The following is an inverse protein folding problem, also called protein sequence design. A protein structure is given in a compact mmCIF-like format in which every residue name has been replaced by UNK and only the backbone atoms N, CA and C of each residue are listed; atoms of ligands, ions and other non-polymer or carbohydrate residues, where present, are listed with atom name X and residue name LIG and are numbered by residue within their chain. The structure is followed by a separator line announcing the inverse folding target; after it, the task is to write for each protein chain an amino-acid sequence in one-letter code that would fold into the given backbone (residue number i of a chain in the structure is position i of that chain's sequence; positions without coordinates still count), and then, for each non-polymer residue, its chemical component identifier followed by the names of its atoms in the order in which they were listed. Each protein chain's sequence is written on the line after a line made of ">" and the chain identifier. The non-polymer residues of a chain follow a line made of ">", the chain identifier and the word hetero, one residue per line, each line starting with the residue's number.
data_IF_405031267689
#
_entry.id   IF_405031267689
#
_cell.length_a   1.000
_cell.length_b   1.000
_cell.length_c   1.000
_cell.angle_alpha   90.00
_cell.angle_beta   90.00
_cell.angle_gamma   90.00
#
_symmetry.space_group_name_H-M   'P 1'
#
loop_
_entity.id
_entity.type
_entity.pdbx_description
1 polymer ?
#
# COMPACT_ATOMS: atom_id res chain seq x y z
N UNK A 1 11.85 -16.64 -4.85
CA UNK A 1 11.18 -14.78 -4.29
C UNK A 1 10.33 -14.59 -3.08
N UNK A 2 10.84 -13.36 -2.28
CA UNK A 2 9.88 -13.60 -1.02
C UNK A 2 8.80 -13.26 -1.67
N UNK A 3 7.34 -13.98 -0.84
CA UNK A 3 6.06 -13.97 -1.25
C UNK A 3 5.68 -13.09 -0.14
N UNK A 4 4.77 -12.28 -0.40
CA UNK A 4 3.93 -11.06 0.47
C UNK A 4 3.14 -11.74 1.46
N UNK A 5 2.90 -11.29 2.58
CA UNK A 5 1.63 -11.83 3.39
C UNK A 5 0.51 -12.31 3.12
N UNK A 6 0.79 -11.16 1.86
CA UNK A 6 -1.38 -11.78 1.15
C UNK A 6 -1.05 -13.25 0.43
N UNK A 7 0.15 -13.11 -0.31
CA UNK A 7 0.14 -14.14 -1.08
C UNK A 7 0.44 -15.78 -0.60
N UNK A 8 0.74 -15.42 1.01
CA UNK A 8 0.59 -16.49 1.68
C UNK A 8 -0.57 -16.96 2.83
N UNK A 9 -1.70 -15.87 2.72
CA UNK A 9 -3.10 -15.68 3.40
C UNK A 9 -4.15 -16.29 2.31
N UNK A 10 -3.56 -16.16 0.77
CA UNK A 10 -4.30 -16.65 -0.19
C UNK A 10 -4.15 -18.46 -0.42
N UNK A 11 -2.97 -19.06 0.13
CA UNK A 11 -2.66 -20.17 -0.05
C UNK A 11 -2.78 -20.70 1.06
N UNK A 12 -2.69 -20.37 2.65
CA UNK A 12 -3.27 -20.95 4.07
C UNK A 12 -4.89 -21.27 3.95
N UNK A 13 -5.42 -20.26 3.66
CA UNK A 13 -6.66 -19.93 3.77
C UNK A 13 -7.86 -20.61 2.68
N UNK A 14 -8.80 -21.12 3.18
CA UNK A 14 -9.70 -22.11 2.18
C UNK A 14 -10.29 -20.49 1.22
N UNK A 15 -10.20 -21.08 -0.05
CA UNK A 15 -10.98 -19.50 -1.07
C UNK A 15 -11.85 -19.24 -0.71
N UNK A 16 -13.15 -19.74 -0.24
CA UNK A 16 -14.11 -18.65 0.60
C UNK A 16 -14.09 -17.66 1.50
N UNK A 17 -12.80 -17.96 2.63
CA UNK A 17 -12.98 -17.26 3.37
C UNK A 17 -11.77 -16.56 3.25
N UNK A 18 -10.60 -16.19 2.26
CA UNK A 18 -9.61 -15.21 1.61
C UNK A 18 -10.71 -14.33 0.67
N UNK A 19 -11.75 -14.91 0.15
CA UNK A 19 -12.79 -13.99 -0.51
C UNK A 19 -13.32 -13.02 0.01
N UNK A 20 -13.77 -13.67 1.80
CA UNK A 20 -14.78 -13.07 2.12
C UNK A 20 -13.74 -11.84 3.31
N UNK A 21 -12.62 -11.77 3.59
CA UNK A 21 -11.93 -10.51 3.81
C UNK A 21 -12.84 -9.01 3.38
N UNK A 22 -13.56 -8.45 4.71
CA UNK A 22 -14.11 -6.93 4.35
C UNK A 22 -13.02 -5.95 4.42
N UNK A 23 -12.33 -5.65 5.01
CA UNK A 23 -11.60 -4.89 5.53
C UNK A 23 -9.95 -5.10 5.53
N UNK A 24 -9.31 -4.35 4.83
CA UNK A 24 -7.61 -4.67 5.08
C UNK A 24 -6.69 -3.48 5.38
N UNK A 25 -6.10 -2.94 5.90
CA UNK A 25 -4.90 -1.88 6.35
C UNK A 25 -3.53 -2.68 5.37
N UNK A 26 -2.86 -2.06 4.70
CA UNK A 26 -1.80 -2.41 4.05
C UNK A 26 -0.76 -1.23 4.78
N UNK A 27 0.10 -1.39 5.20
CA UNK A 27 1.73 -0.53 5.41
C UNK A 27 2.71 -0.94 5.19
N UNK A 28 3.55 -0.05 4.21
CA UNK A 28 4.44 -0.47 3.23
C UNK A 28 5.46 0.63 3.50
N UNK A 29 6.41 0.21 3.94
CA UNK A 29 7.56 1.19 4.50
C UNK A 29 8.73 0.83 3.95
N UNK A 30 9.40 1.79 3.28
CA UNK A 30 10.37 1.39 2.26
C UNK A 30 11.81 2.45 2.65
N UNK A 31 12.93 2.01 2.81
CA UNK A 31 14.35 2.89 3.13
C UNK A 31 14.65 2.79 4.86
N UNK A 32 13.97 2.33 5.90
CA UNK A 32 14.02 2.41 7.27
C UNK A 32 15.29 1.22 7.60
N UNK A 33 15.90 0.92 6.61
CA UNK A 33 17.21 0.19 7.14
C UNK A 33 18.53 0.12 6.08
N UNK A 34 19.52 1.52 6.29
CA UNK A 34 20.63 1.43 6.03
C UNK A 34 20.94 1.02 4.57
N UNK A 35 20.81 0.86 3.84
CA UNK A 35 21.03 0.90 1.99
C UNK A 35 20.17 1.41 1.13
N UNK A 36 20.60 2.28 0.58
CA UNK A 36 20.21 2.44 -0.71
C UNK A 36 19.07 1.84 -1.16
N UNK A 37 17.45 1.43 -1.37
CA UNK A 37 16.87 0.83 -1.33
C UNK A 37 16.20 1.63 -2.46
N UNK A 38 17.17 1.14 -3.91
CA UNK A 38 15.87 2.23 -4.89
C UNK A 38 14.25 1.71 -5.77
N UNK A 39 13.58 2.63 -5.95
CA UNK A 39 12.47 1.94 -6.08
C UNK A 39 12.68 1.42 -8.04
N UNK A 40 13.07 0.00 -8.06
CA UNK A 40 13.35 -0.59 -9.06
C UNK A 40 12.82 -1.71 -9.37
N UNK A 41 12.78 -2.33 -10.41
CA UNK A 41 11.74 -3.01 -11.27
C UNK A 41 11.20 -4.44 -10.44
N UNK A 42 12.34 -4.71 -9.68
CA UNK A 42 12.21 -5.56 -8.79
C UNK A 42 10.95 -4.93 -7.60
N UNK A 43 11.50 -3.88 -6.80
CA UNK A 43 10.45 -3.69 -5.95
C UNK A 43 8.85 -3.60 -6.76
N UNK A 44 8.70 -3.04 -7.99
CA UNK A 44 7.74 -2.27 -8.81
C UNK A 44 6.95 -4.13 -8.62
N UNK A 45 7.35 -4.55 -9.38
CA UNK A 45 6.96 -6.55 -9.43
C UNK A 45 6.51 -7.23 -7.85
N UNK A 46 6.81 -7.06 -6.87
CA UNK A 46 6.27 -6.73 -5.78
C UNK A 46 5.20 -6.25 -5.37
N UNK A 47 5.35 -4.88 -5.63
CA UNK A 47 4.24 -3.58 -5.18
C UNK A 47 2.92 -3.86 -5.74
N UNK A 48 3.30 -4.79 -7.58
CA UNK A 48 2.16 -4.92 -8.62
C UNK A 48 1.62 -6.53 -7.60
N UNK A 49 2.02 -7.22 -7.25
CA UNK A 49 1.72 -8.53 -7.14
C UNK A 49 0.95 -8.71 -5.46
N UNK A 50 1.32 -7.68 -4.89
CA UNK A 50 0.11 -7.42 -3.69
C UNK A 50 -1.25 -6.82 -4.03
N UNK A 51 -1.45 -6.10 -5.31
CA UNK A 51 -2.27 -5.78 -5.73
C UNK A 51 -2.83 -6.62 -6.58
N UNK A 52 -2.39 -7.43 -6.93
CA UNK A 52 -3.39 -8.70 -7.70
C UNK A 52 -3.77 -9.98 -6.56
N UNK A 53 -3.18 -9.51 -5.68
CA UNK A 53 -3.54 -10.62 -4.76
C UNK A 53 -5.06 -9.88 -4.12
N UNK A 54 -5.32 -8.88 -3.87
CA UNK A 54 -6.20 -7.59 -3.58
C UNK A 54 -7.33 -7.60 -4.13
N UNK A 55 -6.97 -7.90 -5.59
CA UNK A 55 -8.20 -7.73 -6.45
C UNK A 55 -9.12 -9.29 -6.52
N UNK A 56 -8.27 -10.57 -5.75
CA UNK A 56 -8.86 -11.91 -5.62
C UNK A 56 -9.80 -11.41 -4.25
N UNK A 57 -9.38 -10.88 -3.57
CA UNK A 57 -10.72 -10.26 -2.39
C UNK A 57 -12.25 -9.52 -2.89
N UNK A 58 -12.82 -10.54 -3.17
CA UNK A 58 -14.51 -10.36 -4.23
C UNK A 58 -15.07 -9.61 -2.94
N UNK A 59 -14.99 -10.32 -1.71
CA UNK A 59 -15.67 -9.71 -0.50
C UNK A 59 -15.33 -7.86 0.41
N UNK A 60 -13.72 -7.66 -0.29
CA UNK A 60 -13.21 -6.21 0.34
C UNK A 60 -14.33 -5.21 -0.35
N UNK A 61 -14.71 -4.48 1.32
CA UNK A 61 -15.28 -3.29 0.71
C UNK A 61 -13.99 -1.76 1.44
N UNK A 62 -13.57 -1.69 2.70
CA UNK A 62 -12.71 -1.12 3.48
C UNK A 62 -10.97 -1.51 2.76
N UNK A 63 -10.49 -0.30 2.14
CA UNK A 63 -8.97 -0.36 1.97
C UNK A 63 -8.47 0.81 2.52
N UNK A 64 -7.70 0.48 3.31
CA UNK A 64 -6.70 1.78 3.58
C UNK A 64 -5.17 1.43 3.44
N UNK A 65 -4.41 1.93 3.20
CA UNK A 65 -3.17 1.95 2.14
C UNK A 65 -2.50 3.14 3.00
N UNK A 66 -1.18 2.73 3.62
CA UNK A 66 0.16 3.36 3.96
C UNK A 66 1.18 3.73 2.96
N UNK A 67 2.02 4.29 2.66
CA UNK A 67 3.00 4.23 1.84
C UNK A 67 4.29 5.41 2.44
N UNK A 68 5.28 5.15 2.93
CA UNK A 68 6.26 5.74 3.58
C UNK A 68 7.07 5.59 2.49
N UNK A 69 8.26 6.43 2.39
CA UNK A 69 9.14 6.30 0.99
C UNK A 69 10.11 6.89 1.51
N UNK A 70 11.07 6.63 1.58
CA UNK A 70 12.57 7.57 2.39
C UNK A 70 13.41 7.56 1.10
N UNK A 71 12.50 8.13 -0.17
CA UNK A 71 13.39 8.77 -1.25
C UNK A 71 12.43 9.82 -1.99
N UNK A 72 13.12 10.06 -2.23
CA UNK A 72 12.33 11.28 -3.49
C UNK A 72 11.38 10.37 -4.73
N UNK A 73 10.28 10.59 -4.93
CA UNK A 73 9.41 9.98 -5.81
C UNK A 73 9.31 11.06 -7.22
N UNK A 74 9.93 10.53 -8.50
CA UNK A 74 10.00 10.72 -9.58
C UNK A 74 8.55 11.03 -9.94
N UNK A 75 8.31 11.67 -10.90
CA UNK A 75 6.70 11.61 -11.50
C UNK A 75 6.29 10.25 -12.31
N UNK A 76 7.25 9.57 -12.56
CA UNK A 76 6.95 8.02 -13.42
C UNK A 76 7.37 7.62 -12.31
N UNK A 77 8.08 7.38 -11.30
CA UNK A 77 7.26 6.80 -10.05
C UNK A 77 6.33 6.39 -9.34
N UNK A 78 6.03 7.83 -9.14
CA UNK A 78 4.60 8.28 -8.85
C UNK A 78 3.50 7.17 -9.57
N UNK A 79 3.62 7.75 -10.54
CA UNK A 79 2.69 7.23 -11.76
C UNK A 79 2.73 5.28 -11.71
N UNK A 80 4.12 5.13 -11.62
CA UNK A 80 3.97 3.72 -11.45
C UNK A 80 3.24 3.08 -9.93
N UNK A 81 3.18 3.73 -8.29
CA UNK A 81 2.92 3.79 -7.98
C UNK A 81 1.43 3.25 -7.49
N UNK A 82 0.64 4.54 -8.18
CA UNK A 82 -0.59 4.33 -8.52
C UNK A 82 -1.16 3.90 -9.41
N UNK A 83 -0.64 3.73 -10.19
CA UNK A 83 -1.56 2.39 -11.58
C UNK A 83 -2.03 1.05 -11.25
N UNK A 84 -1.71 -0.08 -10.65
CA UNK A 84 -2.00 -0.79 -9.50
C UNK A 84 -3.18 -0.47 -8.87
N UNK A 85 -3.33 0.74 -8.41
CA UNK A 85 -4.56 0.91 -7.42
C UNK A 85 -5.78 1.70 -8.06
N UNK A 86 -5.46 2.35 -9.22
CA UNK A 86 -6.69 2.66 -10.24
C UNK A 86 -7.56 1.70 -10.71
N UNK A 87 -7.23 0.75 -10.70
CA UNK A 87 -8.19 -0.60 -11.08
C UNK A 87 -8.91 -1.10 -9.92
N UNK A 88 -8.83 -0.87 -8.86
CA UNK A 88 -9.73 -1.26 -7.40
C UNK A 88 -10.94 -0.45 -7.74
N UNK A 89 -12.06 -1.47 -7.23
CA UNK A 89 -13.34 -1.02 -7.42
C UNK A 89 -14.23 -1.06 -5.82
N UNK A 90 -13.35 -0.30 -4.68
CA UNK A 90 -13.65 -0.62 -3.41
C UNK A 90 -14.74 0.55 -2.68
N UNK A 91 -15.59 0.14 -1.94
CA UNK A 91 -16.63 1.41 -1.57
C UNK A 91 -15.80 2.34 -0.06
N UNK A 92 -15.19 1.60 0.33
CA UNK A 92 -14.47 3.23 1.30
C UNK A 92 -12.32 2.55 0.90
N UNK A 93 -11.60 4.02 0.31
CA UNK A 93 -10.49 3.80 -0.20
C UNK A 93 -9.71 4.89 0.18
N UNK A 94 -8.84 4.78 0.92
CA UNK A 94 -8.25 5.83 1.63
C UNK A 94 -6.74 5.20 1.32
N UNK A 95 -5.76 6.16 0.43
CA UNK A 95 -4.14 6.19 0.38
C UNK A 95 -3.99 7.14 1.13
N UNK A 96 -2.55 6.94 1.90
CA UNK A 96 -2.03 7.98 2.71
C UNK A 96 -0.22 7.90 2.10
N UNK A 97 0.61 8.90 1.80
CA UNK A 97 1.49 9.09 0.95
C UNK A 97 2.89 9.87 1.80
N UNK A 98 3.94 9.57 2.00
CA UNK A 98 4.64 11.00 2.76
C UNK A 98 5.60 11.21 1.55
N UNK A 99 5.29 11.28 0.58
CA UNK A 99 6.00 12.46 -0.48
C UNK A 99 5.25 13.30 -0.73
N UNK A 100 5.89 14.82 -1.21
CA UNK A 100 4.55 16.09 -1.81
C UNK A 100 4.13 15.54 -3.59
N UNK A 101 2.82 16.00 -3.68
CA UNK A 101 2.61 15.75 -5.15
C UNK A 101 3.81 16.15 -6.40
N UNK A 102 4.04 15.25 -7.10
CA UNK A 102 4.80 15.60 -8.12
C UNK A 102 4.27 16.41 -9.31
N UNK A 103 4.48 17.16 -9.98
CA UNK A 103 4.28 17.94 -10.96
C UNK A 103 3.20 17.45 -12.07
N UNK A 104 1.81 17.50 -11.68
CA UNK A 104 1.00 16.93 -12.83
C UNK A 104 0.11 15.62 -12.21
N UNK A 105 0.38 15.77 -11.15
CA UNK A 105 -0.32 14.41 -10.10
C UNK A 105 -1.95 14.75 -9.55
N UNK A 106 -2.02 15.77 -10.29
CA UNK A 106 -3.46 16.04 -10.55
C UNK A 106 -4.32 15.17 -11.42
N UNK A 107 -3.60 15.05 -12.62
CA UNK A 107 -4.06 14.70 -13.65
C UNK A 107 -4.05 13.19 -14.11
N UNK A 108 -3.09 12.78 -12.94
CA UNK A 108 -2.38 10.74 -12.84
C UNK A 108 -3.46 10.64 -11.57
N UNK A 109 -4.46 11.71 -10.56
CA UNK A 109 -5.30 11.10 -9.93
C UNK A 109 -6.72 11.13 -10.28
N UNK A 110 -6.99 11.75 -11.82
CA UNK A 110 -8.08 11.85 -12.55
C UNK A 110 -9.10 10.69 -12.37
N UNK A 111 -10.34 10.86 -11.63
CA UNK A 111 -10.96 9.69 -11.84
C UNK A 111 -10.18 8.20 -10.69
N UNK A 112 -9.43 8.97 -9.39
CA UNK A 112 -8.87 7.82 -8.71
C UNK A 112 -9.78 7.20 -8.15
N UNK A 113 -10.01 5.61 -7.60
CA UNK A 113 -11.15 5.45 -6.49
C UNK A 113 -10.55 5.80 -5.25
N UNK A 114 -9.85 6.23 -4.80
CA UNK A 114 -9.36 6.72 -3.45
C UNK A 114 -9.24 8.28 -3.11
N UNK A 115 -9.50 8.05 -1.80
CA UNK A 115 -9.18 9.22 -1.07
C UNK A 115 -7.51 9.35 -0.79
N UNK A 116 -6.79 10.38 -1.24
CA UNK A 116 -5.39 10.56 -1.23
C UNK A 116 -5.23 11.39 -0.06
N UNK A 117 -4.38 11.29 0.81
CA UNK A 117 -3.89 11.90 1.79
C UNK A 117 -2.57 12.55 1.66
N UNK A 118 -1.76 13.27 1.52
CA UNK A 118 -0.53 13.60 1.64
C UNK A 118 0.15 14.08 3.09
N UNK A 119 0.85 13.44 3.94
CA UNK A 119 1.46 13.78 5.36
C UNK A 119 2.96 13.52 5.46
N UNK A 120 3.45 14.66 5.14
CA UNK A 120 5.09 14.62 5.17
C UNK A 120 5.62 14.59 6.61
N UNK A 121 5.02 14.32 7.71
CA UNK A 121 5.01 14.95 9.20
C UNK A 121 5.05 12.87 9.65
N UNK A 122 5.82 12.73 10.80
CA UNK A 122 5.25 11.50 11.45
C UNK A 122 4.11 11.49 11.93
N UNK A 123 3.44 10.46 11.70
CA UNK A 123 1.93 10.13 12.22
C UNK A 123 1.73 9.93 13.50
N UNK A 124 1.59 10.18 14.40
CA UNK A 124 1.15 9.67 15.70
C UNK A 124 0.08 8.23 15.73
N UNK A 125 0.77 7.53 16.09
CA UNK A 125 -0.10 5.77 16.16
C UNK A 125 0.58 4.77 15.00
N UNK A 126 1.63 5.22 14.32
CA UNK A 126 2.19 4.40 13.22
C UNK A 126 3.33 3.99 13.22
N UNK A 127 3.77 3.21 12.53
CA UNK A 127 5.32 2.64 13.10
C UNK A 127 6.42 3.41 12.63
N UNK A 128 7.32 4.29 13.14
CA UNK A 128 7.99 5.16 12.23
C UNK A 128 9.35 4.05 12.22
N UNK A 129 9.09 2.58 12.78
CA UNK A 129 10.57 2.18 12.16
C UNK A 129 9.94 0.08 12.13
N UNK A 130 10.25 -0.72 11.41
CA UNK A 130 10.05 -1.79 10.60
C UNK A 130 9.82 -2.78 11.55
N UNK A 131 10.16 -2.56 12.96
CA UNK A 131 9.24 -3.54 13.61
C UNK A 131 8.77 -2.72 15.34
N UNK A 132 7.64 -2.25 14.84
CA UNK A 132 6.62 -2.25 15.93
C UNK A 132 5.55 -3.32 16.08
N UNK A 133 5.71 -4.21 16.23
CA UNK A 133 4.87 -5.21 16.86
C UNK A 133 3.77 -4.30 18.00
N UNK A 134 2.73 -3.77 17.41
CA UNK A 134 1.46 -3.46 18.42
C UNK A 134 1.15 -4.47 18.59
N UNK A 135 1.76 -5.11 19.82
CA UNK A 135 1.06 -5.96 21.12
C UNK A 135 -0.61 -4.79 21.25
N UNK A 136 -1.57 -5.36 20.91
CA UNK A 136 -2.84 -5.32 21.15
C UNK A 136 -2.85 -5.75 22.94
N UNK A 137 -3.06 -4.68 23.66
CA UNK A 137 -3.95 -5.04 25.31
C UNK A 137 -4.38 -4.13 25.62
N UNK A 138 -5.21 -3.95 26.24
CA UNK A 138 -5.61 -2.66 26.77
C UNK A 138 -5.67 -2.49 28.23
N UNK A 139 -5.49 -0.50 28.43
CA UNK A 139 -6.48 -0.10 29.21
C UNK A 139 -5.94 0.95 28.92
#
# INVERSE_FOLDING_TARGET
>A
MPTDILSHLRDALPSHSFRAIRSLEISCLHGLYHREQTLDNEWFGYWNGIWDNVKLMEGLLDLQVWLKLDQDVTREQEARLFKPLMGLELRDFKLEVTWPASKGSNALLLGAPFSLVRNNAPIPGKPEFGTEIVNGGPL
#
